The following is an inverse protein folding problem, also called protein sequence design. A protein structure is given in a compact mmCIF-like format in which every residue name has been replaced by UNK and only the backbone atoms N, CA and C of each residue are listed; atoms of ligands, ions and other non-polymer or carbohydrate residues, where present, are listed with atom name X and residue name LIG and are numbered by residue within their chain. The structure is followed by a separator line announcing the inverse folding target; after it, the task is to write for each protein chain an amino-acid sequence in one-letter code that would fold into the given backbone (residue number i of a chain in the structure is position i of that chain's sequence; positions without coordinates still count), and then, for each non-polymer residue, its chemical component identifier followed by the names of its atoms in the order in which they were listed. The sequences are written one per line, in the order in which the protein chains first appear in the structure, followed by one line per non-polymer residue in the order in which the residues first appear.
data_IF_686353115254
#
_entry.id   IF_686353115254
#
_cell.length_a   1.000
_cell.length_b   1.000
_cell.length_c   1.000
_cell.angle_alpha   90.00
_cell.angle_beta   90.00
_cell.angle_gamma   90.00
#
_symmetry.space_group_name_H-M   'P 1'
#
loop_
_entity.id
_entity.type
_entity.pdbx_description
1 polymer ?
#
# COMPACT_ATOMS: atom_id res chain seq x y z
N UNK A 1 -9.31 -15.27 -31.92
CA UNK A 1 -9.89 -13.87 -31.78
C UNK A 1 -10.45 -14.23 -30.09
N UNK A 2 -9.40 -13.94 -28.95
CA UNK A 2 -10.09 -14.10 -27.91
C UNK A 2 -11.12 -13.37 -27.06
N UNK A 3 -12.00 -14.09 -27.17
CA UNK A 3 -13.53 -13.24 -26.71
C UNK A 3 -13.00 -13.10 -25.09
N UNK A 4 -13.42 -11.41 -25.17
CA UNK A 4 -12.90 -10.78 -23.42
C UNK A 4 -14.25 -11.07 -22.86
N UNK A 5 -14.34 -11.27 -21.79
CA UNK A 5 -15.53 -10.80 -20.63
C UNK A 5 -16.31 -10.31 -21.35
N UNK A 6 -17.97 -10.03 -20.86
CA UNK A 6 -19.01 -9.78 -20.81
C UNK A 6 -18.91 -8.62 -19.90
N UNK A 7 -18.99 -7.47 -19.82
CA UNK A 7 -19.19 -6.70 -18.85
C UNK A 7 -20.41 -6.34 -18.36
N UNK A 8 -20.22 -5.63 -16.90
CA UNK A 8 -21.77 -5.55 -16.02
C UNK A 8 -21.76 -4.43 -15.78
N UNK A 9 -23.22 -4.00 -15.92
CA UNK A 9 -23.85 -2.74 -16.24
C UNK A 9 -24.39 -2.53 -14.41
N UNK A 10 -23.66 -1.80 -13.51
CA UNK A 10 -24.56 -1.61 -12.65
C UNK A 10 -25.88 -0.92 -12.99
N UNK A 11 -27.11 -1.51 -12.00
CA UNK A 11 -28.24 -0.81 -11.86
C UNK A 11 -29.02 -0.28 -10.78
N UNK A 12 -28.28 -0.44 -9.08
CA UNK A 12 -28.19 0.29 -8.43
C UNK A 12 -27.07 0.30 -7.36
N UNK A 13 -26.84 0.89 -6.65
CA UNK A 13 -25.37 0.54 -5.84
C UNK A 13 -26.32 1.55 -4.17
N UNK A 14 -26.18 0.68 -2.98
CA UNK A 14 -26.66 1.11 -1.36
C UNK A 14 -25.16 0.92 -0.89
N UNK A 15 -24.43 2.09 -0.09
CA UNK A 15 -23.92 1.80 0.95
C UNK A 15 -24.22 0.74 2.07
N UNK A 16 -23.95 0.02 2.62
CA UNK A 16 -24.24 -1.16 3.59
C UNK A 16 -23.53 -0.27 4.95
N UNK A 17 -22.39 -0.09 5.17
CA UNK A 17 -21.62 0.74 6.02
C UNK A 17 -20.65 1.72 5.74
N UNK A 18 -20.31 2.31 7.18
CA UNK A 18 -19.07 3.23 6.62
C UNK A 18 -17.94 3.49 8.13
N UNK A 19 -16.88 3.36 7.68
CA UNK A 19 -15.51 3.64 8.41
C UNK A 19 -15.14 4.47 8.35
N UNK A 20 -14.00 5.12 9.35
CA UNK A 20 -12.87 5.74 8.89
C UNK A 20 -12.14 5.55 7.86
N UNK A 21 -11.93 4.14 7.39
CA UNK A 21 -10.59 3.73 6.72
C UNK A 21 -11.22 3.46 5.43
N UNK A 22 -12.43 2.69 5.15
CA UNK A 22 -13.71 2.46 4.24
C UNK A 22 -14.53 2.40 4.09
N UNK A 23 -15.81 2.64 2.90
CA UNK A 23 -17.08 2.27 2.91
C UNK A 23 -17.51 0.88 2.48
N UNK A 24 -18.70 -0.02 2.97
CA UNK A 24 -18.78 -1.18 1.92
C UNK A 24 -20.04 -1.09 0.85
N UNK A 25 -20.25 -1.34 0.00
CA UNK A 25 -20.82 -0.81 -0.80
C UNK A 25 -21.59 -2.37 -1.61
N UNK A 26 -23.06 -2.44 -1.58
CA UNK A 26 -23.67 -3.31 -2.35
C UNK A 26 -23.97 -3.63 -3.64
N UNK A 27 -23.59 -3.54 -4.74
CA UNK A 27 -24.21 -3.34 -6.21
C UNK A 27 -24.89 -4.59 -6.77
N UNK A 28 -25.72 -4.50 -7.42
CA UNK A 28 -26.91 -4.69 -7.95
C UNK A 28 -26.43 -4.42 -9.39
N UNK A 29 -25.73 -5.34 -10.29
CA UNK A 29 -25.35 -5.20 -11.30
C UNK A 29 -25.49 -6.79 -12.61
N UNK A 30 -26.13 -6.00 -13.79
CA UNK A 30 -26.62 -7.08 -15.07
C UNK A 30 -25.30 -7.05 -15.72
N UNK A 31 -25.07 -8.67 -16.31
CA UNK A 31 -24.51 -8.66 -17.46
C UNK A 31 -24.94 -8.67 -19.06
N UNK A 32 -23.89 -7.77 -19.63
CA UNK A 32 -24.69 -6.99 -20.61
C UNK A 32 -24.90 -7.90 -21.76
N UNK A 33 -24.50 -8.78 -21.85
CA UNK A 33 -24.34 -10.04 -23.07
C UNK A 33 -26.15 -11.12 -22.96
N UNK A 34 -26.25 -11.39 -21.37
CA UNK A 34 -27.59 -12.07 -21.30
C UNK A 34 -28.61 -11.38 -20.39
N UNK A 35 -28.41 -10.25 -19.87
CA UNK A 35 -29.06 -9.64 -19.21
C UNK A 35 -29.23 -10.39 -17.88
N UNK A 36 -28.49 -11.12 -17.65
CA UNK A 36 -28.58 -11.61 -15.57
C UNK A 36 -28.23 -10.58 -15.04
N UNK A 37 -28.97 -10.56 -13.86
CA UNK A 37 -28.68 -9.86 -12.99
C UNK A 37 -27.88 -10.33 -11.53
N UNK A 38 -27.16 -10.16 -10.71
CA UNK A 38 -26.23 -10.37 -9.85
C UNK A 38 -26.19 -9.39 -8.83
N UNK A 39 -26.00 -9.87 -7.60
CA UNK A 39 -25.35 -8.73 -6.19
C UNK A 39 -23.73 -8.90 -5.70
N UNK A 40 -23.36 -7.83 -6.39
CA UNK A 40 -21.50 -8.04 -5.83
C UNK A 40 -21.51 -7.13 -4.24
N UNK A 41 -20.42 -7.13 -4.17
CA UNK A 41 -19.88 -5.94 -2.89
C UNK A 41 -18.55 -5.81 -3.23
N UNK A 42 -18.31 -4.51 -2.85
CA UNK A 42 -16.93 -3.94 -2.87
C UNK A 42 -16.44 -3.01 -1.43
N UNK A 43 -15.73 -2.88 -1.37
CA UNK A 43 -15.07 -2.13 -0.06
C UNK A 43 -14.01 -0.86 -1.00
N UNK A 44 -14.81 0.14 -0.68
CA UNK A 44 -14.07 1.51 -1.23
C UNK A 44 -13.54 2.00 -0.25
N UNK A 45 -11.90 2.47 -0.62
CA UNK A 45 -11.16 3.39 0.29
C UNK A 45 -10.25 4.15 -0.87
N UNK A 46 -10.26 5.40 -0.30
CA UNK A 46 -9.14 5.87 -1.20
C UNK A 46 -7.74 5.56 -1.36
N UNK A 47 -7.46 6.00 -2.51
CA UNK A 47 -6.03 5.83 -2.92
C UNK A 47 -4.91 5.40 -1.29
N UNK A 48 -4.19 4.83 -1.68
CA UNK A 48 -3.34 4.61 -0.71
C UNK A 48 -1.82 4.45 -1.06
N UNK A 49 -0.53 5.24 -0.57
CA UNK A 49 0.85 4.98 -1.28
C UNK A 49 1.86 4.40 0.23
N UNK A 50 2.87 3.51 -0.41
CA UNK A 50 3.99 2.63 0.18
C UNK A 50 5.29 3.21 -0.07
N UNK A 51 6.01 3.67 0.21
CA UNK A 51 7.53 3.82 0.29
C UNK A 51 8.47 2.92 0.74
N UNK A 52 9.70 2.72 0.19
CA UNK A 52 10.69 2.17 0.44
C UNK A 52 11.66 3.09 0.75
N UNK A 53 12.15 3.34 2.37
CA UNK A 53 12.94 4.54 2.39
C UNK A 53 14.34 3.84 2.56
N UNK A 54 15.13 4.71 1.79
CA UNK A 54 16.69 4.07 2.20
C UNK A 54 17.19 5.33 2.73
N UNK A 55 18.06 4.91 3.75
CA UNK A 55 18.92 5.68 4.27
C UNK A 55 20.46 6.00 3.66
N UNK A 56 20.80 6.87 4.14
CA UNK A 56 21.94 7.51 3.67
C UNK A 56 23.39 6.44 4.17
N UNK A 57 23.16 5.27 4.92
CA UNK A 57 23.83 4.68 5.46
C UNK A 57 23.55 3.26 4.63
N UNK A 58 22.75 2.77 3.42
CA UNK A 58 22.21 1.83 3.12
C UNK A 58 21.15 0.81 3.87
N UNK A 59 20.64 1.17 4.65
CA UNK A 59 19.55 0.48 5.55
C UNK A 59 18.22 0.65 5.18
N UNK A 60 17.57 -0.12 5.11
CA UNK A 60 15.52 0.66 4.18
C UNK A 60 15.08 0.56 5.96
N UNK A 61 14.45 1.81 5.77
CA UNK A 61 13.46 1.85 7.61
C UNK A 61 12.66 1.24 7.33
N UNK A 62 12.50 0.34 8.58
CA UNK A 62 11.16 -0.52 7.98
C UNK A 62 10.51 -0.70 9.44
N UNK A 63 9.01 -0.88 9.60
CA UNK A 63 7.70 -0.22 10.89
C UNK A 63 7.53 -2.05 10.99
N UNK A 64 7.58 -2.56 12.20
CA UNK A 64 7.06 -3.51 12.81
C UNK A 64 5.74 -3.24 13.78
N UNK A 65 4.38 -4.04 13.22
CA UNK A 65 3.54 -3.29 13.87
C UNK A 65 1.99 -4.62 13.98
N UNK A 66 1.76 -4.74 14.69
CA UNK A 66 0.65 -5.71 15.22
C UNK A 66 -0.69 -5.63 14.08
N UNK A 67 -1.26 -6.38 13.54
CA UNK A 67 -2.06 -6.05 12.06
C UNK A 67 -3.45 -6.76 12.54
N UNK A 68 -4.31 -6.70 13.09
CA UNK A 68 -5.32 -7.05 13.61
C UNK A 68 -5.77 -8.17 12.09
N UNK A 69 -6.42 -7.61 10.95
CA UNK A 69 -6.43 -8.56 10.14
C UNK A 69 -5.68 -9.62 9.80
N UNK A 70 -4.66 -9.48 10.29
CA UNK A 70 -3.80 -10.77 9.80
C UNK A 70 -3.52 -11.86 11.35
N UNK A 71 -4.10 -11.38 12.04
CA UNK A 71 -3.53 -11.14 13.85
C UNK A 71 -2.32 -11.36 14.65
N UNK A 72 -1.51 -11.17 13.88
CA UNK A 72 0.24 -11.24 14.00
C UNK A 72 0.74 -9.88 13.69
N UNK A 73 1.99 -9.98 14.90
CA UNK A 73 3.43 -9.00 13.99
C UNK A 73 3.61 -9.28 12.75
N UNK A 74 3.85 -7.97 12.22
CA UNK A 74 4.50 -7.61 10.75
C UNK A 74 5.63 -6.63 10.69
N UNK A 75 6.15 -6.98 9.69
CA UNK A 75 7.37 -6.17 9.00
C UNK A 75 7.18 -5.59 7.54
N UNK A 76 6.45 -4.21 7.80
CA UNK A 76 6.31 -3.61 6.53
C UNK A 76 7.27 -2.30 6.21
N UNK A 77 6.92 -1.59 5.26
CA UNK A 77 7.30 -0.57 4.71
C UNK A 77 6.27 0.93 5.15
N UNK A 78 6.71 2.01 5.65
CA UNK A 78 5.94 3.06 5.72
C UNK A 78 4.75 3.15 5.00
N UNK A 79 3.64 3.43 5.00
CA UNK A 79 2.60 3.80 3.89
C UNK A 79 1.33 3.68 4.91
N UNK A 80 0.70 4.57 3.76
CA UNK A 80 -1.06 5.43 4.11
C UNK A 80 -1.85 5.33 3.53
N UNK A 81 -3.10 6.12 3.99
CA UNK A 81 -4.18 7.14 2.87
C UNK A 81 -3.98 8.12 2.48
N UNK A 82 -4.14 8.29 1.07
CA UNK A 82 -3.84 9.86 0.34
C UNK A 82 -5.03 10.41 1.37
N UNK A 83 -4.57 11.66 1.55
CA UNK A 83 -5.74 13.02 1.54
C UNK A 83 -6.44 13.08 0.44
N UNK A 84 -7.65 14.10 0.77
CA UNK A 84 -7.99 14.52 -0.60
C UNK A 84 -7.43 15.46 -1.61
N UNK A 85 -7.04 14.72 -2.83
CA UNK A 85 -6.46 15.40 -3.96
C UNK A 85 -4.84 15.53 -3.70
N UNK A 86 -4.17 15.06 -2.77
CA UNK A 86 -3.17 14.51 -2.55
C UNK A 86 -2.55 13.37 -3.39
N UNK A 87 -1.01 14.53 -4.09
CA UNK A 87 -0.23 13.51 -4.86
C UNK A 87 0.05 12.39 -4.14
N UNK A 88 0.12 11.22 -4.56
CA UNK A 88 0.60 10.02 -3.97
C UNK A 88 1.92 9.95 -3.73
N UNK A 89 3.20 10.51 -4.12
CA UNK A 89 4.38 10.85 -3.75
C UNK A 89 4.37 11.69 -2.06
N UNK A 90 3.73 12.51 -2.38
CA UNK A 90 3.75 13.52 -1.51
C UNK A 90 2.95 12.94 0.08
N UNK A 91 1.99 12.07 -0.13
CA UNK A 91 1.19 10.99 0.84
C UNK A 91 2.48 10.41 1.00
N UNK A 92 3.51 9.53 0.20
CA UNK A 92 4.06 9.03 1.14
C UNK A 92 5.36 9.53 1.10
N UNK A 93 6.12 10.37 1.45
CA UNK A 93 6.97 11.14 2.08
C UNK A 93 6.28 11.21 3.16
N UNK A 94 4.85 12.03 3.37
CA UNK A 94 4.21 13.03 4.95
C UNK A 94 4.08 11.19 5.59
N UNK A 95 3.78 10.33 5.15
CA UNK A 95 3.24 8.92 6.16
C UNK A 95 5.12 8.47 6.38
N UNK A 96 5.90 8.78 5.49
CA UNK A 96 7.45 7.85 6.10
C UNK A 96 7.92 8.86 7.34
N UNK A 97 7.40 10.10 7.21
CA UNK A 97 8.11 11.31 7.87
C UNK A 97 7.21 10.69 9.20
N UNK A 98 5.55 10.95 9.28
CA UNK A 98 4.79 10.77 10.70
C UNK A 98 4.92 9.84 11.24
N UNK A 99 5.38 8.36 10.00
CA UNK A 99 5.30 6.64 11.05
C UNK A 99 6.72 6.80 11.54
N UNK A 100 7.86 7.42 11.24
CA UNK A 100 9.29 6.90 11.00
C UNK A 100 9.87 7.76 11.68
N UNK A 101 9.25 9.27 11.57
CA UNK A 101 10.72 10.56 12.00
C UNK A 101 11.79 10.58 10.75
N UNK A 102 11.67 10.01 9.39
CA UNK A 102 12.55 10.05 8.58
C UNK A 102 12.16 11.02 7.76
N UNK A 103 12.94 11.71 6.89
CA UNK A 103 12.89 12.95 5.97
C UNK A 103 13.48 12.34 4.36
N UNK A 104 12.53 11.92 3.63
CA UNK A 104 12.97 11.80 2.33
C UNK A 104 14.09 12.73 1.54
N UNK A 105 15.21 12.44 1.03
CA UNK A 105 15.98 13.64 -0.08
C UNK A 105 15.40 13.61 -0.90
N UNK A 106 15.31 12.49 -1.88
CA UNK A 106 14.57 11.97 -3.27
C UNK A 106 13.58 11.56 -3.13
N UNK A 107 12.40 11.57 -3.79
CA UNK A 107 11.12 10.39 -4.20
C UNK A 107 11.01 9.76 -5.54
N UNK A 108 10.98 8.81 -5.81
CA UNK A 108 10.82 7.94 -7.18
C UNK A 108 9.32 7.37 -7.37
N UNK A 109 8.52 7.67 -7.65
CA UNK A 109 7.40 6.60 -8.35
C UNK A 109 7.82 4.73 -8.55
N UNK A 110 7.62 3.92 -8.33
CA UNK A 110 7.89 2.75 -8.87
C UNK A 110 7.28 2.12 -9.60
N UNK A 111 5.63 2.35 -9.09
CA UNK A 111 4.23 1.84 -10.15
C UNK A 111 3.37 1.39 -9.18
N UNK A 112 2.20 1.02 -9.69
CA UNK A 112 0.88 1.10 -8.72
C UNK A 112 0.10 -0.24 -9.27
N UNK A 113 -0.38 -0.76 -8.04
CA UNK A 113 -1.44 -2.19 -7.84
C UNK A 113 -2.72 -1.75 -7.64
N UNK A 114 -3.44 -2.92 -8.04
CA UNK A 114 -4.81 -3.00 -7.02
C UNK A 114 -4.15 -3.83 -6.39
N UNK A 115 -5.39 -3.52 -4.77
CA UNK A 115 -4.31 -4.39 -3.65
C UNK A 115 -5.47 -6.15 -3.93
N UNK A 116 -6.71 -5.82 -4.51
CA UNK A 116 -7.68 -7.24 -4.28
C UNK A 116 -8.74 -6.05 -5.32
N UNK A 117 -8.33 -6.40 -6.66
CA UNK A 117 -9.34 -5.97 -7.52
C UNK A 117 -10.84 -6.46 -8.01
N UNK A 118 -11.24 -7.90 -6.77
CA UNK A 118 -12.14 -8.48 -6.72
C UNK A 118 -12.92 -7.53 -5.99
N UNK A 119 -12.62 -6.98 -4.78
CA UNK A 119 -12.77 -6.21 -4.00
C UNK A 119 -12.97 -4.67 -3.33
N UNK A 120 -11.54 -4.08 -3.77
CA UNK A 120 -11.35 -2.81 -3.97
C UNK A 120 -11.57 -2.36 -5.49
N UNK A 121 -11.71 -0.72 -5.15
CA UNK A 121 -11.89 0.21 -6.53
C UNK A 121 -10.56 0.62 -6.54
N UNK A 122 -9.75 1.18 -5.07
CA UNK A 122 -8.68 1.92 -5.01
C UNK A 122 -7.15 1.30 -5.58
N UNK A 123 -6.15 2.21 -5.90
CA UNK A 123 -5.07 1.70 -6.19
C UNK A 123 -4.22 1.67 -5.05
N UNK A 124 -2.90 1.67 -5.52
CA UNK A 124 -1.85 1.74 -4.50
C UNK A 124 -0.28 1.65 -5.17
N UNK A 125 0.27 3.09 -4.82
CA UNK A 125 1.09 3.81 -5.58
C UNK A 125 2.10 3.74 -4.67
N UNK A 126 3.41 3.33 -5.05
CA UNK A 126 4.42 2.59 -4.63
C UNK A 126 5.95 3.30 -4.94
N UNK A 127 6.91 3.67 -3.94
CA UNK A 127 7.90 4.64 -3.97
C UNK A 127 8.95 4.49 -3.84
N UNK A 128 10.31 4.97 -4.25
CA UNK A 128 11.41 5.01 -3.34
C UNK A 128 12.07 5.81 -2.86
N UNK A 129 12.10 6.41 -1.16
CA UNK A 129 12.98 7.09 -0.95
C UNK A 129 14.51 7.16 -1.01
N UNK A 130 15.08 7.55 -1.24
CA UNK A 130 16.83 7.59 -1.04
C UNK A 130 17.44 8.81 -0.36
N UNK A 131 18.17 8.56 0.41
CA UNK A 131 19.01 10.10 1.44
C UNK A 131 18.15 10.09 2.48
N UNK A 132 17.46 9.16 2.82
CA UNK A 132 16.31 8.93 4.26
C UNK A 132 17.18 9.75 5.44
N UNK A 133 17.04 10.60 6.16
CA UNK A 133 17.15 11.12 7.72
C UNK A 133 16.88 11.17 8.95
N UNK A 134 17.01 10.77 9.93
CA UNK A 134 15.90 11.00 11.14
C UNK A 134 15.82 12.50 11.35
N UNK A 135 14.46 12.86 11.38
CA UNK A 135 14.60 14.39 11.80
C UNK A 135 13.64 14.93 12.69
N UNK A 136 12.80 13.81 12.98
CA UNK A 136 12.62 13.66 14.70
C UNK A 136 12.32 12.11 15.25
N UNK A 137 11.66 12.28 16.23
CA UNK A 137 10.87 11.09 17.32
C UNK A 137 9.55 11.25 16.87
N UNK A 138 9.26 9.72 16.81
CA UNK A 138 7.74 9.33 15.91
C UNK A 138 7.31 10.00 17.78
N UNK A 139 5.19 10.40 17.40
CA UNK A 139 4.70 10.83 18.71
C UNK A 139 3.83 9.31 18.29
N UNK A 140 3.65 8.23 18.58
CA UNK A 140 3.09 7.52 18.42
C UNK A 140 1.91 7.59 19.75
N UNK A 141 0.26 7.26 19.06
CA UNK A 141 -0.60 7.61 19.99
C UNK A 141 -0.83 5.89 20.78
N UNK A 142 -2.14 5.76 21.71
CA UNK A 142 -1.93 4.85 22.74
C UNK A 142 -2.85 3.70 21.45
N UNK A 143 -3.04 3.93 20.60
CA UNK A 143 -3.80 2.73 19.33
C UNK A 143 -2.68 2.34 18.28
N UNK A 144 -1.50 2.74 17.95
CA UNK A 144 -0.85 3.23 16.78
C UNK A 144 0.54 2.38 17.66
N UNK A 145 0.80 1.47 18.43
CA UNK A 145 2.44 0.84 18.64
C UNK A 145 2.74 0.38 17.32
N UNK A 146 3.72 1.11 16.87
CA UNK A 146 4.62 0.77 15.94
C UNK A 146 6.01 0.86 16.43
N UNK A 147 7.14 0.32 15.99
CA UNK A 147 8.59 0.31 16.61
C UNK A 147 9.11 0.03 14.92
N UNK A 148 10.24 1.25 14.89
CA UNK A 148 11.33 1.05 13.70
C UNK A 148 12.09 0.13 13.59
N UNK A 149 12.46 -0.47 12.50
CA UNK A 149 13.35 -1.70 12.37
C UNK A 149 14.51 -1.51 10.77
N UNK A 150 16.22 -0.89 11.29
CA UNK A 150 16.74 -0.80 10.67
C UNK A 150 17.50 -2.12 9.85
N UNK A 151 17.04 -2.30 8.46
CA UNK A 151 16.88 -3.59 8.14
C UNK A 151 18.56 -3.33 6.80
N UNK A 152 19.11 -3.69 6.59
CA UNK A 152 20.93 -3.66 5.39
C UNK A 152 20.08 -4.39 4.64
N UNK A 153 20.37 -3.32 3.38
CA UNK A 153 19.33 -3.39 1.60
C UNK A 153 19.42 -4.54 1.58
N UNK A 154 20.78 -5.19 1.84
CA UNK A 154 21.12 -6.36 1.54
C UNK A 154 20.23 -7.75 1.88
N UNK A 155 19.80 -7.49 2.94
CA UNK A 155 19.24 -8.72 3.50
C UNK A 155 17.75 -8.52 3.43
N UNK A 156 17.14 -7.46 2.94
CA UNK A 156 15.76 -7.65 2.55
C UNK A 156 15.14 -9.26 1.48
N UNK A 157 16.01 -9.51 0.55
CA UNK A 157 15.70 -10.60 -0.38
C UNK A 157 15.63 -11.61 0.77
N UNK A 158 16.33 -11.60 1.23
CA UNK A 158 16.33 -13.00 2.45
C UNK A 158 14.92 -12.87 3.72
N UNK A 159 14.47 -11.65 3.96
CA UNK A 159 13.28 -11.42 4.97
C UNK A 159 11.78 -11.35 3.84
N UNK A 160 12.27 -11.16 2.68
CA UNK A 160 10.69 -11.69 1.22
C UNK A 160 11.11 -13.07 1.11
N UNK A 161 12.16 -13.75 1.17
CA UNK A 161 12.56 -15.14 0.98
C UNK A 161 12.02 -16.14 2.01
N UNK A 162 11.98 -15.81 3.01
CA UNK A 162 11.56 -16.69 4.25
C UNK A 162 10.04 -16.34 4.71
N UNK A 163 9.67 -15.15 4.20
CA UNK A 163 8.20 -14.89 4.75
C UNK A 163 8.57 -14.54 5.91
N UNK A 164 9.31 -13.71 6.33
CA UNK A 164 9.12 -12.96 7.44
C UNK A 164 8.75 -11.38 7.06
N UNK A 165 8.53 -11.13 5.79
CA UNK A 165 8.06 -10.02 5.16
C UNK A 165 7.24 -10.85 4.26
N UNK A 166 5.85 -10.64 4.62
CA UNK A 166 4.60 -11.64 3.43
C UNK A 166 3.47 -10.51 3.11
N UNK A 167 3.05 -9.33 3.69
CA UNK A 167 2.08 -8.62 3.40
C UNK A 167 2.69 -8.20 1.79
N UNK A 168 1.54 -8.65 0.86
CA UNK A 168 1.57 -9.24 -0.62
C UNK A 168 1.55 -7.41 -1.16
N UNK A 169 1.19 -6.14 -0.45
CA UNK A 169 1.81 -4.87 -0.97
C UNK A 169 3.28 -4.29 -0.80
N UNK A 170 3.98 -4.97 0.17
CA UNK A 170 5.14 -4.41 0.21
C UNK A 170 5.94 -5.49 -0.53
N UNK A 171 5.73 -6.66 -0.38
CA UNK A 171 6.25 -7.51 -1.65
C UNK A 171 6.58 -7.19 -3.02
N UNK A 172 5.16 -6.57 -3.14
CA UNK A 172 5.02 -6.05 -4.89
C UNK A 172 6.02 -4.39 -5.05
N UNK A 173 5.76 -3.59 -3.75
CA UNK A 173 6.57 -2.03 -4.17
C UNK A 173 8.15 -2.96 -4.32
N UNK A 174 8.54 -3.96 -3.24
CA UNK A 174 9.75 -4.27 -3.54
C UNK A 174 9.99 -5.03 -5.01
N UNK A 175 9.33 -5.91 -5.19
CA UNK A 175 9.36 -6.25 -7.21
C UNK A 175 9.40 -5.30 -7.57
N UNK A 176 8.61 -4.07 -7.59
CA UNK A 176 8.79 -2.96 -8.55
C UNK A 176 10.27 -2.25 -8.62
N UNK A 177 10.52 -2.25 -7.03
CA UNK A 177 12.17 -1.70 -7.01
C UNK A 177 13.26 -2.44 -7.99
N UNK A 178 13.31 -3.61 -7.76
CA UNK A 178 14.22 -4.38 -8.62
C UNK A 178 13.95 -4.97 -9.76
N UNK A 179 12.38 -4.59 -9.91
CA UNK A 179 12.45 -4.50 -12.10
C UNK A 179 13.37 -2.89 -12.65
N UNK A 180 13.21 -1.71 -11.69
CA UNK A 180 13.95 -0.86 -12.32
C UNK A 180 15.28 -0.73 -12.02
N UNK A 181 16.20 -2.33 -11.62
CA UNK A 181 17.65 -1.79 -11.06
C UNK A 181 18.01 -0.79 -9.98
N UNK A 182 18.89 -1.23 -9.45
CA UNK A 182 19.37 -0.15 -8.68
C UNK A 182 19.81 1.24 -9.32
N UNK A 183 19.13 2.32 -8.28
CA UNK A 183 19.36 3.59 -8.66
C UNK A 183 20.80 3.93 -8.47
N UNK A 184 21.69 2.96 -8.43
CA UNK A 184 23.17 2.88 -7.95
C UNK A 184 24.03 2.94 -9.58
N UNK A 185 24.09 3.54 -10.70
CA UNK A 185 25.01 3.62 -11.18
C UNK A 185 24.87 5.11 -11.91
#
# INVERSE_FOLDING_TARGET
MSSRPAPWRTLSERKLASYRVFDVTELHAQRVDTGQAHTFFRIESVDWANIIPITTTGEVVMIRQFRHGAGCETLEIPGGLLDADEDPGTAAARELLEETGYRAGKVVALGSVHPNPALFKNRIHAFLATGCEKVTEIANDESEQTTIELVPVDAIDGLLSSGAIDHALVMAAFHWWRLRGSPTA
#
